data_IF_962801757956
#
_entry.id   IF_962801757956
#
_cell.length_a   1.000
_cell.length_b   1.000
_cell.length_c   1.000
_cell.angle_alpha   90.00
_cell.angle_beta   90.00
_cell.angle_gamma   90.00
#
_symmetry.space_group_name_H-M   'P 1'
#
loop_
_entity.id
_entity.type
_entity.pdbx_description
1 polymer ?
#
# COMPACT_ATOMS: atom_id res chain seq x y z
N UNK A 1 10.26 -3.91 15.90
CA UNK A 1 8.67 -3.26 15.91
C UNK A 1 7.91 -3.75 16.19
N UNK A 2 7.04 -3.17 17.06
CA UNK A 2 5.56 -3.94 17.77
C UNK A 2 4.32 -3.04 17.13
N UNK A 3 3.66 -3.64 16.74
CA UNK A 3 2.42 -2.38 16.65
C UNK A 3 1.23 -3.36 16.82
N UNK A 4 -0.31 -3.24 16.62
CA UNK A 4 -1.55 -3.92 16.23
C UNK A 4 -2.47 -3.45 15.00
N UNK A 5 -3.22 -4.44 14.09
CA UNK A 5 -4.20 -4.14 14.00
C UNK A 5 -5.23 -3.18 14.51
N UNK A 6 -5.68 -2.06 13.92
CA UNK A 6 -6.80 -0.56 14.89
C UNK A 6 -7.93 -1.96 14.24
N UNK A 7 -8.14 -1.74 12.83
CA UNK A 7 -9.28 -2.13 11.97
C UNK A 7 -9.10 -3.38 10.54
N UNK A 8 -9.79 -4.23 10.80
CA UNK A 8 -9.63 -5.07 9.27
C UNK A 8 -11.15 -4.44 8.20
N UNK A 9 -10.58 -4.44 7.08
CA UNK A 9 -11.59 -4.20 6.32
C UNK A 9 -11.70 -5.08 4.78
N UNK A 10 -13.38 -5.46 4.61
CA UNK A 10 -13.22 -5.70 3.10
C UNK A 10 -14.32 -5.33 2.52
N UNK A 11 -14.69 -5.32 0.90
CA UNK A 11 -15.55 -4.61 0.20
C UNK A 11 -15.67 -5.38 -0.87
N UNK A 12 -16.38 -5.12 -1.68
CA UNK A 12 -17.07 -5.78 -2.90
C UNK A 12 -17.15 -5.07 -3.95
N UNK A 13 -16.61 -5.35 -5.37
CA UNK A 13 -16.83 -4.03 -6.17
C UNK A 13 -18.24 -3.58 -6.46
N UNK A 14 -18.14 -2.56 -6.40
CA UNK A 14 -19.56 -1.39 -6.94
C UNK A 14 -18.90 -0.59 -8.19
N UNK A 15 -20.12 -0.17 -8.76
CA UNK A 15 -20.11 1.11 -9.69
C UNK A 15 -19.85 2.66 -8.97
N UNK A 16 -18.68 3.32 -9.21
CA UNK A 16 -18.31 4.51 -8.49
C UNK A 16 -19.00 5.63 -10.01
N UNK A 17 -20.13 5.85 -9.42
CA UNK A 17 -20.68 6.93 -9.95
C UNK A 17 -19.96 8.72 -10.20
N UNK A 18 -20.37 9.87 -11.15
CA UNK A 18 -21.33 9.20 -12.14
C UNK A 18 -20.48 8.54 -13.04
N UNK A 19 -19.05 8.35 -13.35
CA UNK A 19 -18.36 7.73 -14.12
C UNK A 19 -18.87 6.25 -14.50
N UNK A 20 -18.93 5.78 -13.69
CA UNK A 20 -19.51 3.83 -14.14
C UNK A 20 -18.48 3.14 -13.45
N UNK A 21 -17.06 2.82 -13.33
CA UNK A 21 -16.04 2.60 -13.34
C UNK A 21 -16.18 1.76 -12.17
N UNK A 22 -15.86 0.23 -11.93
CA UNK A 22 -16.00 -0.84 -11.19
C UNK A 22 -14.55 -0.16 -10.38
N UNK A 23 -15.26 -0.44 -8.82
CA UNK A 23 -13.97 -0.24 -7.74
C UNK A 23 -14.39 -0.83 -6.37
N UNK A 24 -13.55 -1.31 -5.85
CA UNK A 24 -13.93 -2.10 -4.35
C UNK A 24 -13.23 -1.32 -3.07
N UNK A 25 -12.93 0.06 -3.76
CA UNK A 25 -12.51 1.24 -2.71
C UNK A 25 -12.70 1.31 -1.60
N UNK A 26 -14.06 0.80 -1.42
CA UNK A 26 -15.05 1.52 -0.47
C UNK A 26 -15.39 -0.03 0.21
N UNK A 27 -14.19 -0.41 1.31
CA UNK A 27 -14.54 -1.47 1.95
C UNK A 27 -15.45 -0.64 3.30
N UNK A 28 -15.90 -1.96 3.75
CA UNK A 28 -16.49 -1.62 5.32
C UNK A 28 -15.65 -2.68 6.43
N UNK A 29 -15.74 -2.07 7.60
CA UNK A 29 -15.35 -2.83 8.75
C UNK A 29 -15.59 -3.90 9.09
N UNK A 30 -14.93 -5.31 8.91
CA UNK A 30 -14.87 -6.51 9.24
C UNK A 30 -15.24 -6.69 11.18
N UNK A 31 -16.31 -7.18 11.59
CA UNK A 31 -16.43 -7.96 12.68
C UNK A 31 -15.73 -9.27 12.80
N UNK A 32 -14.66 -9.71 13.43
CA UNK A 32 -14.35 -10.85 14.28
C UNK A 32 -13.33 -11.42 13.32
N UNK A 33 -12.95 -11.90 13.25
CA UNK A 33 -11.36 -12.91 12.57
C UNK A 33 -11.78 -13.30 11.01
N UNK A 34 -11.04 -12.92 10.23
CA UNK A 34 -11.21 -12.85 8.83
C UNK A 34 -10.35 -13.70 7.90
N UNK A 35 -10.02 -14.35 7.50
CA UNK A 35 -9.32 -15.65 6.87
C UNK A 35 -8.56 -14.81 5.34
N UNK A 36 -7.61 -14.89 5.69
CA UNK A 36 -6.58 -14.65 4.40
C UNK A 36 -5.97 -15.51 3.81
N UNK A 37 -6.28 -15.67 2.36
CA UNK A 37 -5.96 -16.60 0.85
C UNK A 37 -4.50 -15.92 0.42
N UNK A 38 -3.94 -16.78 -0.48
CA UNK A 38 -3.04 -16.09 -0.98
C UNK A 38 -2.99 -14.63 -2.03
N UNK A 39 -4.57 -14.55 -2.39
CA UNK A 39 -4.70 -12.98 -3.19
C UNK A 39 -5.34 -11.75 -2.64
N UNK A 40 -5.80 -11.77 -1.02
CA UNK A 40 -6.39 -11.29 0.00
C UNK A 40 -7.12 -11.81 0.60
N UNK A 41 -8.43 -10.82 1.24
CA UNK A 41 -8.86 -10.97 2.35
C UNK A 41 -10.71 -11.97 2.29
N UNK A 42 -10.62 -13.48 2.72
CA UNK A 42 -12.18 -13.65 2.36
C UNK A 42 -13.68 -12.33 2.48
N UNK A 43 -14.08 -12.43 1.49
CA UNK A 43 -15.08 -11.71 1.35
C UNK A 43 -14.66 -10.54 0.79
N UNK A 44 -13.31 -9.89 0.39
CA UNK A 44 -13.11 -8.89 -0.34
C UNK A 44 -12.47 -9.27 -1.65
N UNK A 45 -13.30 -8.39 -2.69
CA UNK A 45 -13.01 -8.23 -4.21
C UNK A 45 -11.93 -7.36 -4.76
N UNK A 46 -11.36 -7.28 -5.84
CA UNK A 46 -10.26 -6.90 -6.22
C UNK A 46 -11.07 -6.90 -7.99
N UNK A 47 -11.13 -5.16 -8.14
CA UNK A 47 -12.15 -4.77 -9.54
C UNK A 47 -10.85 -4.81 -10.37
N UNK A 48 -9.72 -4.94 -10.81
CA UNK A 48 -8.11 -4.62 -11.38
C UNK A 48 -7.22 -5.29 -10.69
N UNK A 49 -6.80 -6.47 -11.68
CA UNK A 49 -6.02 -7.10 -10.87
C UNK A 49 -4.58 -6.89 -11.58
N UNK A 50 -4.79 -5.73 -12.45
CA UNK A 50 -3.27 -5.49 -13.05
C UNK A 50 -2.63 -4.48 -12.05
N UNK A 51 -3.77 -3.25 -11.37
CA UNK A 51 -3.05 -2.47 -10.91
C UNK A 51 -3.21 -2.79 -9.32
N UNK A 52 -4.36 -3.14 -8.94
CA UNK A 52 -5.06 -2.83 -7.44
C UNK A 52 -5.07 -4.54 -6.94
N UNK A 53 -4.20 -5.86 -7.08
CA UNK A 53 -4.70 -6.72 -6.89
C UNK A 53 -3.76 -7.86 -7.23
N UNK A 54 -3.84 -9.05 -7.32
CA UNK A 54 -2.74 -10.14 -7.47
C UNK A 54 -2.50 -10.80 -6.21
N UNK A 55 -1.15 -11.48 -6.51
CA UNK A 55 -0.75 -12.25 -5.12
C UNK A 55 0.32 -10.97 -4.32
N UNK A 56 1.11 -10.61 -5.45
CA UNK A 56 2.08 -9.06 -4.59
C UNK A 56 1.14 -7.87 -4.02
N UNK A 57 -0.37 -7.79 -4.33
CA UNK A 57 -0.89 -6.72 -3.41
C UNK A 57 -2.36 -7.37 -2.96
N UNK A 58 -2.00 -8.78 -2.40
CA UNK A 58 -3.21 -9.65 -1.54
C UNK A 58 -3.99 -8.40 -0.23
N UNK A 59 -3.08 -7.62 0.44
CA UNK A 59 -3.33 -6.57 1.20
C UNK A 59 -2.96 -5.49 1.11
N UNK A 60 -4.06 -4.69 1.31
CA UNK A 60 -3.42 -3.41 1.23
C UNK A 60 -3.46 -3.02 2.72
N UNK A 61 -2.62 -2.23 3.22
CA UNK A 61 -2.12 -1.71 4.75
C UNK A 61 -1.89 0.09 4.28
N UNK A 62 -2.69 0.90 5.50
CA UNK A 62 -2.93 2.31 5.23
C UNK A 62 -2.68 2.58 6.64
N UNK A 63 -1.53 3.66 7.17
CA UNK A 63 -1.70 4.57 8.06
C UNK A 63 -3.11 5.22 8.53
N UNK A 64 -3.38 5.24 9.96
CA UNK A 64 -4.52 5.80 10.26
C UNK A 64 -4.31 7.60 10.44
N UNK A 65 -2.67 7.97 10.83
CA UNK A 65 -1.89 9.20 10.61
C UNK A 65 -2.11 10.09 9.87
N UNK A 66 -2.40 9.58 8.53
CA UNK A 66 -2.13 10.05 7.40
C UNK A 66 -3.56 10.54 7.22
N UNK A 67 -4.67 10.30 7.63
CA UNK A 67 -6.04 10.55 6.99
C UNK A 67 -6.08 12.03 8.18
N UNK A 68 -5.06 12.36 9.25
CA UNK A 68 -5.04 13.87 9.85
C UNK A 68 -4.65 14.71 8.67
N UNK A 69 -3.71 14.20 7.84
CA UNK A 69 -2.79 15.01 7.01
C UNK A 69 -3.82 15.05 5.85
N UNK A 70 -3.93 14.24 5.40
CA UNK A 70 -5.41 14.59 4.44
C UNK A 70 -6.64 15.39 4.48
N UNK A 71 -7.05 15.49 5.84
CA UNK A 71 -8.38 16.29 6.59
C UNK A 71 -7.49 17.65 6.84
N UNK A 72 -6.32 18.03 7.15
CA UNK A 72 -5.59 18.81 7.24
C UNK A 72 -5.57 20.03 5.90
N UNK A 73 -5.56 19.52 4.52
CA UNK A 73 -4.83 19.79 3.09
C UNK A 73 -6.53 20.02 3.42
N UNK A 74 -7.46 19.22 3.16
CA UNK A 74 -9.00 19.74 2.71
C UNK A 74 -10.17 19.43 4.42
N UNK A 75 -9.85 20.54 5.16
CA UNK A 75 -11.03 20.83 5.99
C UNK A 75 -12.22 20.55 5.68
N UNK A 76 -13.15 20.76 4.38
CA UNK A 76 -14.01 20.45 4.22
C UNK A 76 -14.64 18.87 4.15
N UNK A 77 -13.72 18.07 3.76
CA UNK A 77 -13.75 16.57 3.67
C UNK A 77 -13.20 16.22 4.94
N UNK A 78 -12.37 16.72 5.91
CA UNK A 78 -12.40 16.01 6.80
C UNK A 78 -13.05 14.79 7.86
N UNK A 79 -14.46 15.06 7.86
CA UNK A 79 -15.28 14.73 8.40
C UNK A 79 -15.31 13.02 7.58
N UNK A 80 -15.22 12.87 6.49
CA UNK A 80 -15.50 11.81 4.99
C UNK A 80 -14.19 11.20 5.61
N UNK A 81 -12.92 11.32 6.38
CA UNK A 81 -11.64 10.96 5.52
C UNK A 81 -11.60 9.94 6.93
N UNK A 82 -10.80 8.81 6.64
CA UNK A 82 -11.02 7.86 8.28
C UNK A 82 -10.66 6.56 8.00
N UNK A 83 -10.07 5.67 8.45
CA UNK A 83 -10.14 4.41 8.42
C UNK A 83 -10.92 3.63 6.93
N UNK A 84 -10.21 2.72 6.50
CA UNK A 84 -11.04 2.00 5.53
C UNK A 84 -11.39 3.41 4.41
N UNK A 85 -11.00 4.48 4.04
CA UNK A 85 -11.23 5.19 2.94
C UNK A 85 -10.20 5.45 1.74
N UNK A 86 -8.97 5.48 2.34
CA UNK A 86 -8.27 4.86 1.00
C UNK A 86 -8.27 3.18 0.08
N UNK A 87 -9.42 2.46 0.87
CA UNK A 87 -9.56 1.55 -0.02
C UNK A 87 -8.82 0.01 0.91
N UNK A 88 -8.15 0.18 2.00
CA UNK A 88 -7.14 -0.47 2.87
C UNK A 88 -7.93 -1.58 3.16
N UNK A 89 -7.23 -2.59 3.83
CA UNK A 89 -7.76 -3.92 4.54
C UNK A 89 -7.20 -4.08 6.14
N UNK A 90 -5.73 -3.10 6.01
CA UNK A 90 -5.35 -3.21 7.36
C UNK A 90 -5.00 -2.07 7.88
N UNK A 91 -5.76 -1.43 8.79
CA UNK A 91 -5.10 -0.01 8.98
C UNK A 91 -4.86 0.21 10.98
N UNK A 92 -3.47 0.31 11.08
CA UNK A 92 -3.04 0.75 12.50
C UNK A 92 -2.38 1.82 12.45
N UNK A 93 -1.84 2.13 13.47
CA UNK A 93 -0.95 3.20 14.43
C UNK A 93 0.65 2.82 14.41
N UNK A 94 1.35 3.76 14.80
CA UNK A 94 2.39 3.77 15.00
C UNK A 94 3.84 3.41 13.99
N UNK A 95 2.99 2.60 12.86
CA UNK A 95 3.86 2.19 11.47
C UNK A 95 3.42 3.12 10.71
N UNK A 96 4.51 3.42 9.87
CA UNK A 96 4.32 4.30 8.47
C UNK A 96 5.78 4.00 7.79
N UNK A 97 5.69 4.57 6.38
CA UNK A 97 6.56 4.28 5.25
C UNK A 97 7.88 4.57 5.75
N UNK A 98 7.95 5.31 7.01
CA UNK A 98 9.36 5.63 7.45
C UNK A 98 10.20 4.38 8.44
N UNK A 99 9.25 3.22 8.89
CA UNK A 99 9.63 2.13 9.29
C UNK A 99 9.19 1.44 8.99
N UNK A 100 8.68 0.82 7.66
CA UNK A 100 8.53 -0.03 6.64
C UNK A 100 9.55 -0.10 6.18
N UNK A 101 10.39 -1.20 5.71
CA UNK A 101 11.00 -1.77 4.51
C UNK A 101 10.37 -2.64 3.46
N UNK A 102 10.79 -2.53 2.28
CA UNK A 102 10.24 -3.58 0.97
C UNK A 102 11.11 -4.81 1.52
N UNK A 103 10.48 -6.28 1.85
CA UNK A 103 10.60 -6.98 1.91
C UNK A 103 10.52 -7.49 3.45
N UNK A 104 10.22 -6.83 4.11
CA UNK A 104 9.51 -6.87 5.75
C UNK A 104 8.86 -7.84 5.58
N UNK A 105 9.31 -8.98 6.44
CA UNK A 105 8.23 -10.03 6.82
C UNK A 105 7.71 -9.88 8.00
N UNK A 106 6.01 -9.93 8.33
CA UNK A 106 5.61 -9.50 9.60
C UNK A 106 4.67 -10.75 9.64
N UNK A 107 4.66 -11.20 10.83
CA UNK A 107 3.47 -11.75 11.19
C UNK A 107 2.03 -11.37 12.20
N UNK A 108 1.12 -11.48 11.47
CA UNK A 108 -0.21 -10.55 12.12
C UNK A 108 -0.98 -11.71 12.33
N UNK A 109 -1.55 -11.94 13.70
CA UNK A 109 -2.38 -13.09 14.32
C UNK A 109 -1.86 -14.31 13.56
N UNK A 110 -2.20 -15.45 12.68
CA UNK A 110 -2.13 -16.25 12.40
C UNK A 110 -1.01 -16.83 10.99
N UNK A 111 -0.93 -15.42 10.23
CA UNK A 111 -0.95 -15.23 9.12
C UNK A 111 0.79 -14.52 8.96
N UNK A 112 1.76 -15.18 7.88
CA UNK A 112 2.82 -14.08 7.19
C UNK A 112 2.82 -13.60 5.90
N UNK A 113 3.03 -12.16 6.05
CA UNK A 113 2.95 -11.30 4.89
C UNK A 113 4.20 -10.75 4.77
N UNK A 114 4.39 -10.53 3.75
CA UNK A 114 5.68 -9.49 3.38
C UNK A 114 5.40 -8.51 2.18
N UNK A 115 6.19 -7.36 2.65
CA UNK A 115 5.78 -5.94 2.07
C UNK A 115 6.13 -6.52 0.87
N UNK A 116 5.60 -6.30 -0.36
CA UNK A 116 5.99 -6.30 -2.06
C UNK A 116 5.99 -5.09 -2.19
N UNK A 117 5.77 -3.34 -2.42
CA UNK A 117 5.79 -2.76 -3.01
C UNK A 117 5.12 -1.63 -2.18
N UNK A 118 5.19 -0.34 -2.15
CA UNK A 118 4.36 0.93 -2.15
C UNK A 118 2.98 0.95 -3.31
N UNK A 119 1.60 1.47 -2.58
CA UNK A 119 0.45 1.25 -3.16
C UNK A 119 0.48 2.53 -3.82
N UNK A 120 0.27 2.40 -5.71
CA UNK A 120 0.36 3.62 -6.32
C UNK A 120 -0.98 4.12 -6.11
N UNK A 121 -0.87 5.75 -5.90
CA UNK A 121 -2.42 6.63 -5.74
C UNK A 121 -2.50 6.29 -6.85
N UNK A 122 -4.13 6.41 -7.35
CA UNK A 122 -5.11 6.68 -8.66
C UNK A 122 -5.85 7.61 -7.91
N UNK A 123 -6.61 8.38 -9.69
CA UNK A 123 -7.83 8.74 -9.45
C UNK A 123 -9.30 8.50 -8.91
N UNK A 124 -9.11 7.02 -8.55
CA UNK A 124 -10.51 6.94 -7.50
C UNK A 124 -9.96 7.40 -6.28
N UNK A 125 -9.04 8.11 -6.21
CA UNK A 125 -8.86 8.59 -4.50
C UNK A 125 -9.99 10.09 -4.94
N UNK A 126 -8.91 11.18 -6.16
CA UNK A 126 -9.75 11.90 -5.88
C UNK A 126 -11.55 11.91 -6.50
N UNK A 127 -12.14 10.86 -6.87
CA UNK A 127 -13.49 10.66 -6.62
C UNK A 127 -14.54 10.64 -5.72
N UNK A 128 -13.17 9.65 -4.54
CA UNK A 128 -13.77 9.23 -3.46
C UNK A 128 -14.09 10.45 -2.28
N UNK A 129 -12.96 11.31 -2.15
CA UNK A 129 -12.66 12.69 -1.70
C UNK A 129 -13.80 13.69 -2.40
N UNK A 130 -14.43 13.38 -3.63
CA UNK A 130 -14.50 14.70 -4.70
C UNK A 130 -13.75 15.92 -4.61
N UNK A 131 -12.00 15.52 -4.56
CA UNK A 131 -11.55 16.59 -4.78
C UNK A 131 -10.54 16.37 -6.25
N UNK A 132 -10.21 17.62 -6.87
CA UNK A 132 -9.30 17.34 -7.83
C UNK A 132 -7.73 16.83 -7.13
N UNK A 133 -7.04 16.35 -8.08
CA UNK A 133 -5.33 16.59 -7.86
C UNK A 133 -5.43 15.84 -6.20
N UNK A 134 -5.84 14.98 -5.59
CA UNK A 134 -5.79 14.09 -4.28
C UNK A 134 -5.10 13.05 -4.23
N UNK A 135 -5.24 12.44 -5.56
CA UNK A 135 -4.23 11.63 -5.73
C UNK A 135 -2.50 12.08 -5.51
N UNK A 136 -2.95 12.68 -6.49
CA UNK A 136 -1.26 13.93 -6.93
C UNK A 136 -0.54 14.12 -5.62
N UNK A 137 -1.57 14.74 -4.35
CA UNK A 137 -1.45 15.30 -2.95
C UNK A 137 -0.52 14.33 -2.34
N UNK A 138 -1.36 12.81 -2.36
CA UNK A 138 -1.03 11.67 -1.17
C UNK A 138 0.68 10.88 -2.55
N UNK A 139 0.54 11.24 -3.70
CA UNK A 139 1.73 10.61 -4.01
C UNK A 139 2.85 11.72 -3.79
N UNK A 140 3.02 13.46 -3.84
CA UNK A 140 3.94 14.17 -3.23
C UNK A 140 4.27 13.98 -2.10
N UNK A 141 3.14 13.68 -1.17
CA UNK A 141 3.59 13.72 0.50
C UNK A 141 3.86 12.40 0.88
N UNK A 142 4.15 11.16 -0.20
CA UNK A 142 5.11 10.11 0.39
C UNK A 142 4.11 9.18 1.15
N UNK A 143 2.80 9.49 1.40
CA UNK A 143 1.48 8.91 2.82
C UNK A 143 1.01 7.75 1.69
N UNK A 144 1.63 7.21 1.34
CA UNK A 144 0.85 5.67 0.15
C UNK A 144 0.28 4.80 0.63
N UNK A 145 0.59 4.29 1.97
CA UNK A 145 0.42 3.06 2.42
C UNK A 145 1.28 1.69 0.99
N UNK A 146 0.99 0.75 1.88
CA UNK A 146 1.28 -0.53 0.61
C UNK A 146 1.08 -1.42 1.06
N UNK A 147 1.56 -2.30 -0.23
CA UNK A 147 1.00 -3.94 0.13
C UNK A 147 1.51 -4.69 0.64
N UNK A 148 1.01 -6.24 0.67
CA UNK A 148 1.71 -7.30 1.35
C UNK A 148 1.61 -8.30 -0.01
N UNK A 149 2.32 -9.37 -0.06
CA UNK A 149 2.09 -10.71 -0.62
C UNK A 149 1.76 -11.29 0.94
N UNK A 150 1.02 -12.92 0.44
CA UNK A 150 1.01 -13.76 1.64
C UNK A 150 1.71 -15.12 1.66
N UNK A 151 2.52 -15.10 2.33
CA UNK A 151 3.79 -16.17 2.80
C UNK A 151 2.99 -17.07 2.98
N UNK A 152 1.95 -17.01 4.24
CA UNK A 152 1.78 -17.97 4.74
C UNK A 152 -0.22 -17.78 5.57
N UNK A 153 -0.96 -18.50 4.82
CA UNK A 153 -2.34 -18.01 4.90
C UNK A 153 -2.76 -18.60 6.62
N UNK A 154 -3.91 -18.43 7.16
CA UNK A 154 -4.27 -18.23 8.15
C UNK A 154 -5.42 -16.97 8.63
N UNK A 155 -5.67 -16.16 9.77
CA UNK A 155 -6.73 -15.19 9.52
C UNK A 155 -6.07 -14.51 11.03
N UNK A 156 -6.71 -13.39 10.32
CA UNK A 156 -6.28 -12.19 11.26
C UNK A 156 -7.79 -11.29 11.84
N UNK A 157 -7.72 -10.23 12.58
CA UNK A 157 -9.02 -10.07 13.36
C UNK A 157 -7.99 -8.56 13.86
N UNK A 158 -9.36 -7.28 14.04
CA UNK A 158 -8.34 -6.04 14.91
C UNK A 158 -8.22 -6.47 16.20
N UNK A 159 -7.01 -5.76 16.72
CA UNK A 159 -5.94 -6.23 17.75
C UNK A 159 -5.36 -7.48 17.89
N UNK A 160 -5.08 -7.89 16.79
CA UNK A 160 -3.91 -8.66 16.65
C UNK A 160 -3.00 -8.04 16.29
N UNK A 161 -1.97 -9.12 17.28
CA UNK A 161 -0.58 -8.36 17.11
C UNK A 161 0.17 -8.46 16.12
N UNK A 162 0.86 -7.06 15.29
CA UNK A 162 2.22 -7.12 14.05
C UNK A 162 3.16 -7.23 14.46
N UNK A 163 4.27 -7.86 14.35
CA UNK A 163 5.05 -8.62 14.76
C UNK A 163 6.51 -8.67 13.25
N UNK A 164 7.56 -8.13 13.57
CA UNK A 164 8.76 -7.90 12.75
C UNK A 164 9.25 -9.81 12.39
N UNK A 165 9.08 -10.14 11.87
CA UNK A 165 9.99 -11.59 11.97
C UNK A 165 11.30 -11.20 10.63
N UNK A 166 11.36 -10.92 9.48
CA UNK A 166 12.47 -10.47 9.00
C UNK A 166 12.42 -9.30 8.03
N UNK A 167 13.88 -8.45 8.05
CA UNK A 167 14.07 -7.62 7.19
C UNK A 167 15.43 -8.00 6.78
N UNK A 168 14.83 -8.27 5.04
CA UNK A 168 16.50 -8.71 4.39
C UNK A 168 16.90 -7.02 3.65
N UNK A 169 15.80 -5.82 3.37
CA UNK A 169 16.26 -4.40 2.96
C UNK A 169 16.44 -3.58 4.31
N UNK A 170 17.25 -3.47 5.66
CA UNK A 170 16.76 -2.54 6.03
C UNK A 170 17.60 -0.71 5.81
N UNK A 171 17.86 -1.01 5.09
CA UNK A 171 18.30 0.08 4.45
C UNK A 171 17.17 0.84 3.22
N UNK A 172 15.80 -0.03 2.80
CA UNK A 172 15.01 0.48 1.93
C UNK A 172 13.87 0.48 2.76
N UNK A 173 13.57 1.74 3.56
CA UNK A 173 12.08 2.04 3.88
C UNK A 173 11.33 2.34 2.58
N UNK A 174 10.04 2.10 2.79
CA UNK A 174 9.10 2.48 1.52
C UNK A 174 9.17 4.08 1.67
N UNK A 175 9.68 4.86 2.09
CA UNK A 175 10.15 6.01 2.16
C UNK A 175 11.00 6.29 1.27
N UNK A 176 11.86 6.09 1.89
CA UNK A 176 13.38 5.76 0.75
C UNK A 176 13.38 5.69 -0.30
N UNK A 177 12.72 4.51 -0.54
CA UNK A 177 12.20 3.62 -1.93
C UNK A 177 11.47 4.85 -2.62
N UNK A 178 10.10 5.21 -2.18
CA UNK A 178 9.44 6.56 -2.93
C UNK A 178 9.85 7.68 -3.36
N UNK A 179 10.97 8.55 -2.37
CA UNK A 179 11.87 9.29 -2.59
C UNK A 179 12.44 9.16 -3.70
N UNK A 180 13.26 7.67 -3.57
CA UNK A 180 14.10 7.31 -4.88
C UNK A 180 13.14 7.25 -6.52
N UNK A 181 12.78 6.79 -6.32
CA UNK A 181 11.66 6.11 -7.59
C UNK A 181 11.13 7.42 -7.99
N UNK A 182 10.58 8.48 -7.26
CA UNK A 182 9.86 9.88 -7.90
C UNK A 182 10.81 10.53 -8.09
N UNK A 183 11.98 10.57 -7.92
CA UNK A 183 13.06 11.81 -8.03
C UNK A 183 12.71 12.25 -9.46
N UNK A 184 13.05 13.29 -9.88
CA UNK A 184 13.15 14.09 -11.23
C UNK A 184 14.43 13.23 -12.17
N UNK A 185 15.34 13.17 -11.55
CA UNK A 185 16.69 12.65 -11.68
C UNK A 185 17.26 11.22 -10.69
N UNK A 186 16.80 10.13 -11.12
CA UNK A 186 16.81 9.31 -10.20
C UNK A 186 18.59 8.45 -10.52
N UNK A 187 19.71 8.61 -9.20
CA UNK A 187 20.53 7.40 -9.80
C UNK A 187 20.27 6.39 -10.30
N UNK A 188 20.94 5.92 -11.55
CA UNK A 188 20.88 4.57 -11.65
C UNK A 188 21.44 3.70 -10.70
N UNK A 189 22.44 3.80 -10.22
CA UNK A 189 23.08 3.50 -9.64
C UNK A 189 21.82 2.36 -8.39
N UNK A 190 21.45 3.71 -7.47
CA UNK A 190 20.24 3.56 -6.40
C UNK A 190 19.51 3.06 -7.14
N UNK A 191 18.33 3.26 -8.43
CA UNK A 191 17.92 2.03 -9.07
C UNK A 191 17.86 0.96 -9.04
N UNK A 192 19.26 0.62 -9.61
CA UNK A 192 19.48 -1.02 -9.92
C UNK A 192 19.46 -1.47 -8.55
N UNK A 193 19.80 -1.12 -7.36
CA UNK A 193 20.20 -1.64 -6.12
C UNK A 193 18.47 -1.76 -5.37
N UNK A 194 18.05 -0.58 -6.03
CA UNK A 194 16.33 -1.06 -5.47
C UNK A 194 16.18 -2.35 -6.02
N UNK A 195 15.92 -1.80 -7.43
CA UNK A 195 15.46 -3.28 -8.42
C UNK A 195 16.06 -4.49 -7.68
N UNK A 196 17.08 -4.66 -7.21
CA UNK A 196 17.43 -5.79 -6.58
C UNK A 196 17.34 -6.51 -5.34
N UNK A 197 16.53 -5.48 -4.39
CA UNK A 197 16.01 -5.57 -3.63
C UNK A 197 14.81 -6.88 -2.70
N UNK A 198 15.86 -7.58 -2.03
CA UNK A 198 14.37 -8.82 -1.80
C UNK A 198 12.92 -8.88 -1.29
N UNK A 199 12.12 -9.42 -2.12
CA UNK A 199 10.52 -9.18 -1.72
C UNK A 199 10.32 -7.66 -2.69
N UNK A 200 10.93 -7.11 -3.41
CA UNK A 200 10.29 -6.24 -4.44
C UNK A 200 9.51 -7.06 -5.44
N UNK A 201 8.12 -6.45 -5.64
CA UNK A 201 7.19 -6.83 -6.34
C UNK A 201 7.79 -6.89 -8.48
N UNK A 202 7.87 -7.89 -8.70
CA UNK A 202 8.89 -8.39 -10.13
C UNK A 202 8.51 -7.32 -11.37
N UNK A 203 7.10 -6.62 -11.21
CA UNK A 203 7.13 -5.45 -12.04
C UNK A 203 7.59 -4.16 -11.76
N UNK A 204 7.93 -3.90 -10.51
CA UNK A 204 8.42 -3.00 -10.36
C UNK A 204 10.08 -3.11 -10.16
N UNK A 205 10.46 -4.16 -9.72
CA UNK A 205 11.96 -4.52 -10.27
C UNK A 205 12.40 -4.55 -11.62
N UNK A 206 11.63 -4.83 -12.47
CA UNK A 206 11.82 -4.58 -14.00
C UNK A 206 11.91 -3.28 -14.39
N UNK A 207 10.58 -2.23 -13.97
CA UNK A 207 10.58 -1.01 -14.35
C UNK A 207 11.91 -0.18 -13.74
N UNK A 208 12.22 -0.40 -12.53
CA UNK A 208 13.31 0.56 -12.29
C UNK A 208 14.62 -0.33 -12.97
N UNK A 209 14.89 -1.57 -12.90
CA UNK A 209 16.07 -1.63 -14.04
C UNK A 209 16.19 -1.13 -16.10
N UNK A 210 15.12 -0.89 -16.06
CA UNK A 210 14.87 -0.13 -17.05
C UNK A 210 15.09 1.20 -17.18
N UNK A 211 14.55 1.32 -15.87
CA UNK A 211 14.79 3.19 -15.73
C UNK A 211 16.06 3.50 -15.84
N UNK A 212 17.11 2.52 -15.23
CA UNK A 212 18.22 2.96 -14.70
C UNK A 212 19.35 2.92 -15.95
N UNK A 213 18.68 1.93 -16.55
CA UNK A 213 19.64 1.54 -18.12
C UNK A 213 19.60 2.48 -18.96
N UNK A 214 17.87 2.86 -18.98
CA UNK A 214 17.49 4.31 -19.88
C UNK A 214 18.33 5.47 -19.69
N UNK A 215 18.54 5.87 -18.27
CA UNK A 215 19.02 6.94 -17.80
C UNK A 215 21.11 7.02 -18.07
N UNK A 216 21.17 5.89 -17.74
CA UNK A 216 22.76 5.53 -18.27
C UNK A 216 22.63 5.55 -19.89
N UNK A 217 22.27 5.63 -20.35
CA UNK A 217 21.84 5.82 -22.21
C UNK A 217 21.91 6.81 -22.96
N UNK A 218 21.06 7.60 -21.89
CA UNK A 218 20.33 8.64 -22.00
C UNK A 218 20.71 9.87 -21.28
N UNK A 219 21.11 9.83 -20.46
CA UNK A 219 21.21 10.87 -19.01
C UNK A 219 22.32 12.00 -19.53
N UNK A 220 22.77 12.03 -20.31
CA UNK A 220 23.84 13.33 -20.63
C UNK A 220 23.09 14.55 -20.80
#
# INVERSE_FOLDING_TARGET
MQSTVDQVFVGRVRLMLPDGESSAIFKSPVQGRTRVTPTGLEGDEQADLRHHGGPDKALHHYPVEHYRVIGEQWPECAAMVGAGFLGENISTRGMTEHEVCIGDVFRIGDVHVQVSQPRSPCWKIDRRLKVDDASRFVEAAGITGWYYRVLQTGTIAAGDGIELVERPNPWLTLAEYWDTVTAHRPDPVALKRIAAAEGLAADKAQRWRERAQWLESNGA
#
